data_IF_918013635832
#
_entry.id   IF_918013635832
#
_cell.length_a   1.000
_cell.length_b   1.000
_cell.length_c   1.000
_cell.angle_alpha   90.00
_cell.angle_beta   90.00
_cell.angle_gamma   90.00
#
_symmetry.space_group_name_H-M   'P 1'
#
loop_
_entity.id
_entity.type
_entity.pdbx_description
1 polymer ?
#
# COMPACT_ATOMS: atom_id res chain seq x y z
N UNK A 1 10.49 -19.55 16.79
CA UNK A 1 9.64 -19.87 15.26
C UNK A 1 10.09 -19.39 14.04
N UNK A 2 9.30 -17.87 14.61
CA UNK A 2 9.40 -16.81 14.26
C UNK A 2 10.77 -16.14 13.37
N UNK A 3 12.01 -16.42 14.32
CA UNK A 3 12.99 -16.04 14.34
C UNK A 3 14.23 -16.94 13.25
N UNK A 4 13.65 -18.11 13.18
CA UNK A 4 13.96 -19.01 12.22
C UNK A 4 13.41 -18.83 10.52
N UNK A 5 12.45 -18.38 10.98
CA UNK A 5 11.44 -18.29 9.49
C UNK A 5 11.74 -16.53 8.59
N UNK A 6 11.95 -15.60 9.90
CA UNK A 6 12.70 -14.49 9.24
C UNK A 6 14.24 -14.50 8.73
N UNK A 7 15.54 -15.46 9.52
CA UNK A 7 16.22 -15.56 8.91
C UNK A 7 16.58 -16.16 7.85
N UNK A 8 15.27 -17.44 7.50
CA UNK A 8 15.12 -18.02 5.75
C UNK A 8 14.54 -16.91 4.96
N UNK A 9 13.51 -16.40 5.56
CA UNK A 9 13.30 -15.16 4.53
C UNK A 9 14.09 -14.13 3.73
N UNK A 10 15.25 -13.13 4.90
CA UNK A 10 16.01 -12.79 4.98
C UNK A 10 17.20 -13.39 3.85
N UNK A 11 17.52 -14.69 4.34
CA UNK A 11 18.94 -15.06 3.48
C UNK A 11 17.89 -15.55 1.59
N UNK A 12 17.30 -15.60 1.73
CA UNK A 12 16.82 -16.08 0.62
C UNK A 12 16.39 -14.84 -0.54
N UNK A 13 15.64 -14.14 0.11
CA UNK A 13 15.67 -12.32 -0.74
C UNK A 13 16.76 -11.59 -0.50
N UNK A 14 17.77 -11.76 0.35
CA UNK A 14 19.38 -11.30 0.09
C UNK A 14 20.11 -11.88 -0.77
N UNK A 15 20.16 -13.04 -0.98
CA UNK A 15 21.15 -13.84 -1.93
C UNK A 15 20.56 -13.91 -3.10
N UNK A 16 19.33 -13.23 -3.32
CA UNK A 16 18.65 -13.28 -4.76
C UNK A 16 18.76 -14.27 -5.61
N UNK A 17 18.29 -15.48 -4.32
CA UNK A 17 17.27 -17.10 -4.68
C UNK A 17 16.02 -16.97 -5.37
N UNK A 18 15.66 -16.25 -6.65
CA UNK A 18 14.77 -16.13 -7.40
C UNK A 18 13.29 -16.94 -7.66
N UNK A 19 13.89 -18.14 -7.42
CA UNK A 19 12.72 -19.96 -7.59
C UNK A 19 12.23 -19.62 -6.06
N UNK A 20 12.35 -19.17 -5.30
CA UNK A 20 11.58 -18.79 -3.79
C UNK A 20 10.89 -17.68 -3.76
N UNK A 21 11.01 -16.43 -4.50
CA UNK A 21 10.40 -15.14 -3.94
C UNK A 21 9.02 -15.32 -4.18
N UNK A 22 8.35 -16.05 -4.51
CA UNK A 22 6.87 -16.12 -4.62
C UNK A 22 6.46 -16.50 -2.96
N UNK A 23 7.38 -17.69 -2.72
CA UNK A 23 6.46 -18.63 -1.41
C UNK A 23 7.14 -17.94 -0.24
N UNK A 24 8.27 -17.16 0.09
CA UNK A 24 8.76 -16.27 0.53
C UNK A 24 7.73 -15.28 1.20
N UNK A 25 7.74 -14.33 0.40
CA UNK A 25 6.37 -13.05 -0.29
C UNK A 25 4.97 -13.86 0.94
N UNK A 26 4.45 -15.19 0.03
CA UNK A 26 3.24 -15.95 0.46
C UNK A 26 3.65 -15.88 2.02
N UNK A 27 4.58 -16.55 2.58
CA UNK A 27 4.24 -16.85 4.19
C UNK A 27 4.81 -15.57 4.76
N UNK A 28 5.42 -14.30 4.29
CA UNK A 28 5.23 -13.28 4.81
C UNK A 28 3.75 -12.52 5.22
N UNK A 29 3.11 -13.05 4.01
CA UNK A 29 1.92 -12.32 4.01
C UNK A 29 0.93 -13.14 5.03
N UNK A 30 1.31 -14.45 5.36
CA UNK A 30 0.84 -15.47 6.52
C UNK A 30 0.91 -14.86 7.57
N UNK A 31 2.00 -14.25 7.74
CA UNK A 31 2.34 -13.93 9.13
C UNK A 31 2.05 -12.55 9.69
N UNK A 32 1.64 -11.69 9.00
CA UNK A 32 1.18 -9.81 8.78
C UNK A 32 -0.16 -9.93 8.61
N UNK A 33 -1.07 -11.06 8.28
CA UNK A 33 -2.57 -10.83 8.33
C UNK A 33 -2.82 -10.28 9.67
N UNK A 34 -2.14 -10.71 10.64
CA UNK A 34 -3.08 -10.59 11.73
C UNK A 34 -2.29 -9.55 12.87
N UNK A 35 -1.16 -9.37 13.07
CA UNK A 35 -0.04 -8.87 13.85
C UNK A 35 1.25 -8.51 13.20
N UNK A 36 1.91 -7.26 13.07
CA UNK A 36 3.14 -7.32 12.73
C UNK A 36 4.07 -7.12 13.73
N UNK A 37 5.12 -8.01 14.04
CA UNK A 37 6.14 -8.09 14.76
C UNK A 37 7.54 -7.13 14.29
N UNK A 38 8.18 -7.19 15.45
CA UNK A 38 9.45 -5.89 15.41
C UNK A 38 10.22 -6.60 14.21
N UNK A 39 9.99 -7.43 13.90
CA UNK A 39 10.96 -8.77 13.42
C UNK A 39 10.54 -8.42 11.58
N UNK A 40 9.38 -8.70 11.49
CA UNK A 40 8.52 -8.86 9.98
C UNK A 40 8.89 -6.89 10.04
N UNK A 41 9.28 -5.94 10.93
CA UNK A 41 9.31 -4.86 9.70
C UNK A 41 10.71 -4.21 9.42
N UNK A 42 11.89 -5.69 9.78
CA UNK A 42 12.79 -5.46 9.19
C UNK A 42 12.97 -5.94 8.02
N UNK A 43 12.27 -6.71 7.83
CA UNK A 43 12.00 -7.37 6.57
C UNK A 43 11.36 -6.31 4.91
N UNK A 44 10.91 -5.37 5.74
CA UNK A 44 10.70 -4.21 4.46
C UNK A 44 11.69 -3.33 3.54
N UNK A 45 12.97 -3.23 4.58
CA UNK A 45 14.39 -2.69 3.27
C UNK A 45 14.33 -3.52 2.53
N UNK A 46 14.52 -4.90 2.92
CA UNK A 46 14.92 -6.14 2.43
C UNK A 46 13.65 -6.15 1.32
N UNK A 47 12.43 -6.10 1.17
CA UNK A 47 11.20 -6.02 0.15
C UNK A 47 11.84 -5.16 -0.96
N UNK A 48 11.97 -3.82 -0.57
CA UNK A 48 12.21 -3.13 -1.14
C UNK A 48 13.70 -2.91 -2.13
N UNK A 49 15.22 -3.52 -1.37
CA UNK A 49 15.61 -3.58 -2.67
C UNK A 49 16.20 -5.04 -3.34
N UNK A 50 15.43 -5.95 -2.92
CA UNK A 50 15.07 -7.35 -4.00
C UNK A 50 13.83 -6.72 -4.96
N UNK A 51 12.91 -5.83 -4.55
CA UNK A 51 12.46 -4.75 -6.00
C UNK A 51 13.07 -4.10 -6.93
N UNK A 52 14.46 -3.67 -5.72
CA UNK A 52 15.06 -2.57 -7.02
C UNK A 52 15.86 -3.63 -7.95
N UNK A 53 16.26 -4.67 -7.09
CA UNK A 53 17.56 -5.53 -7.92
C UNK A 53 17.27 -6.47 -9.67
N UNK A 54 16.02 -7.10 -8.69
CA UNK A 54 15.83 -8.45 -9.34
C UNK A 54 14.35 -8.78 -9.04
N UNK A 55 13.58 -8.49 -8.43
CA UNK A 55 12.29 -8.93 -7.74
C UNK A 55 11.18 -7.43 -8.22
N UNK A 56 11.32 -6.79 -9.74
CA UNK A 56 10.04 -6.32 -9.52
C UNK A 56 9.19 -7.03 -10.08
N UNK A 57 9.14 -8.50 -10.52
CA UNK A 57 8.08 -9.28 -11.14
C UNK A 57 6.91 -9.55 -10.43
N UNK A 58 7.54 -9.45 -9.08
CA UNK A 58 6.81 -9.86 -8.13
C UNK A 58 6.54 -8.78 -7.26
N UNK A 59 5.88 -7.61 -7.93
CA UNK A 59 5.11 -6.71 -6.98
C UNK A 59 4.05 -7.20 -6.99
N UNK A 60 3.10 -8.12 -7.25
CA UNK A 60 1.85 -8.67 -6.62
C UNK A 60 1.70 -9.22 -5.17
N UNK A 61 2.83 -9.55 -4.85
CA UNK A 61 2.91 -10.48 -3.97
C UNK A 61 3.29 -9.75 -2.91
N UNK A 62 4.93 -9.10 -3.42
CA UNK A 62 4.85 -7.88 -2.14
C UNK A 62 4.19 -6.56 -1.96
N UNK A 63 3.26 -6.33 -2.89
CA UNK A 63 1.92 -5.40 -2.10
C UNK A 63 1.09 -6.40 -1.32
N UNK A 64 1.19 -7.66 -1.38
CA UNK A 64 0.15 -8.37 0.06
C UNK A 64 0.69 -8.15 1.34
N UNK A 65 1.77 -8.45 0.88
CA UNK A 65 2.55 -7.84 2.80
C UNK A 65 2.89 -6.76 2.96
N UNK A 66 3.06 -5.37 2.05
CA UNK A 66 3.35 -4.03 2.29
C UNK A 66 1.51 -3.80 2.23
N UNK A 67 0.48 -3.91 1.67
CA UNK A 67 -0.87 -4.27 2.65
C UNK A 67 -1.52 -4.19 4.06
N UNK A 68 -0.33 -5.42 4.74
CA UNK A 68 -1.06 -5.74 5.48
C UNK A 68 0.24 -5.03 7.17
N UNK A 69 1.19 -4.61 6.14
CA UNK A 69 1.75 -3.50 7.13
C UNK A 69 1.14 -2.26 7.37
N UNK A 70 0.60 -1.69 6.05
CA UNK A 70 -0.25 -0.60 6.70
C UNK A 70 -1.57 -0.41 7.32
N UNK A 71 -2.47 -1.99 6.80
CA UNK A 71 -3.68 -1.92 7.52
C UNK A 71 -3.58 -2.55 8.99
N UNK A 72 -2.62 -3.47 9.30
CA UNK A 72 -2.32 -4.27 10.66
C UNK A 72 -1.46 -3.25 11.86
N UNK A 73 -0.65 -2.45 11.13
CA UNK A 73 0.25 -1.56 12.21
C UNK A 73 0.61 -0.17 12.00
N UNK A 74 -0.59 0.17 11.67
CA UNK A 74 -0.49 2.14 11.02
C UNK A 74 0.45 2.30 11.89
N UNK A 75 0.10 2.39 13.04
CA UNK A 75 1.08 3.49 13.82
C UNK A 75 2.58 3.47 13.76
N UNK A 76 2.79 2.19 13.80
CA UNK A 76 4.73 1.70 13.53
C UNK A 76 5.11 2.35 11.60
N UNK A 77 3.87 1.66 11.03
CA UNK A 77 3.75 2.35 9.89
C UNK A 77 4.31 3.65 9.29
N UNK A 78 3.64 4.84 10.25
CA UNK A 78 3.79 6.38 10.01
C UNK A 78 4.95 6.59 10.92
N UNK A 79 5.30 5.81 12.18
CA UNK A 79 6.50 6.15 13.15
C UNK A 79 7.77 6.29 12.48
N UNK A 80 8.03 5.31 11.23
CA UNK A 80 8.93 5.84 10.51
C UNK A 80 8.82 6.08 8.62
N UNK A 81 8.95 7.62 8.67
CA UNK A 81 8.90 8.23 7.50
C UNK A 81 9.36 7.20 6.17
N UNK A 82 10.48 6.80 6.13
CA UNK A 82 11.19 5.70 5.27
C UNK A 82 9.89 4.73 4.93
N UNK A 83 9.43 4.24 5.77
CA UNK A 83 8.02 2.67 5.74
C UNK A 83 7.49 3.64 3.87
N UNK A 84 7.13 4.71 4.61
CA UNK A 84 5.98 5.18 3.53
C UNK A 84 6.72 5.81 2.13
N UNK A 85 8.00 6.25 2.33
CA UNK A 85 8.48 6.66 1.39
C UNK A 85 9.18 5.77 0.02
N UNK A 86 9.32 4.13 1.33
CA UNK A 86 9.40 2.55 0.08
C UNK A 86 8.32 2.44 -0.59
N UNK A 87 6.91 2.37 0.15
CA UNK A 87 5.78 2.23 -0.29
C UNK A 87 5.82 2.92 -1.92
N UNK A 88 5.73 4.12 -0.79
CA UNK A 88 5.23 5.03 -2.27
C UNK A 88 6.20 5.23 -3.53
N UNK A 89 7.48 5.13 -3.06
CA UNK A 89 8.56 4.90 -4.28
C UNK A 89 8.36 3.88 -4.94
N UNK A 90 8.00 2.55 -4.90
CA UNK A 90 7.53 1.48 -5.41
C UNK A 90 6.80 1.35 -6.01
N UNK A 91 5.30 1.99 -5.54
CA UNK A 91 4.06 2.07 -6.41
C UNK A 91 4.36 3.00 -7.71
N UNK A 92 5.13 4.17 -7.79
CA UNK A 92 5.55 4.93 -8.64
C UNK A 92 6.54 4.31 -9.68
N UNK A 93 7.55 3.79 -9.31
CA UNK A 93 8.43 2.96 -10.17
C UNK A 93 7.73 1.91 -11.03
N UNK A 94 6.57 1.15 -10.06
CA UNK A 94 5.53 0.49 -11.20
C UNK A 94 4.44 1.67 -12.24
N UNK A 95 4.13 2.34 -11.68
CA UNK A 95 2.84 3.22 -12.51
C UNK A 95 3.81 4.18 -13.72
N UNK A 96 5.13 4.16 -13.11
CA UNK A 96 6.11 4.61 -14.19
C UNK A 96 6.67 3.77 -15.68
N UNK A 97 6.89 2.58 -15.37
CA UNK A 97 7.93 1.53 -15.97
C UNK A 97 7.32 0.81 -17.07
N UNK A 98 5.79 1.51 -17.95
CA UNK A 98 4.89 0.44 -18.61
C UNK A 98 4.88 -0.69 -18.21
N UNK A 99 4.77 -1.24 -17.10
CA UNK A 99 4.65 -2.80 -17.07
C UNK A 99 2.91 -2.72 -17.15
N UNK A 100 2.31 -4.32 -17.32
CA UNK A 100 1.27 -4.72 -17.44
C UNK A 100 0.47 -3.47 -16.63
N UNK A 101 -0.99 -3.49 -16.86
CA UNK A 101 -1.98 -2.59 -16.12
C UNK A 101 -2.07 -3.20 -15.42
N UNK A 102 -2.43 -4.59 -14.92
CA UNK A 102 -2.83 -5.33 -13.89
C UNK A 102 -1.57 -4.90 -12.55
N UNK A 103 -0.46 -4.97 -13.00
CA UNK A 103 0.06 -4.59 -11.89
C UNK A 103 0.31 -3.44 -11.49
N UNK A 104 0.03 -2.14 -12.67
CA UNK A 104 -0.28 -0.54 -12.39
C UNK A 104 -1.49 -0.35 -11.92
N UNK A 105 -2.51 -1.63 -11.74
CA UNK A 105 -3.76 -1.28 -10.80
C UNK A 105 -3.45 -1.76 -9.71
N UNK A 106 -2.83 -2.97 -9.49
CA UNK A 106 -2.07 -3.32 -7.77
C UNK A 106 -1.77 -1.89 -7.44
N UNK A 107 -0.85 -1.32 -7.93
CA UNK A 107 0.07 -0.20 -7.36
C UNK A 107 -0.96 1.05 -6.93
N UNK A 108 -2.16 1.31 -7.69
CA UNK A 108 -3.12 2.11 -7.68
C UNK A 108 -3.75 1.80 -6.46
N UNK A 109 -3.79 0.85 -6.31
CA UNK A 109 -4.84 -0.15 -5.26
C UNK A 109 -4.33 0.19 -3.50
N UNK A 110 -3.13 -0.19 -3.83
CA UNK A 110 -1.66 -0.20 -2.62
C UNK A 110 -1.88 1.21 -2.09
N UNK A 111 -2.06 2.79 -3.44
CA UNK A 111 -1.65 4.02 -2.81
C UNK A 111 -3.09 4.24 -2.22
N UNK A 112 -4.22 3.74 -2.60
CA UNK A 112 -5.78 4.03 -2.24
C UNK A 112 -5.89 3.87 -0.77
N UNK A 113 -5.28 2.29 -0.39
CA UNK A 113 -5.20 1.83 1.16
C UNK A 113 -4.58 2.78 1.94
N UNK A 114 -3.13 3.29 1.13
CA UNK A 114 -2.22 4.20 1.94
C UNK A 114 -3.20 5.62 2.15
N UNK A 115 -3.43 6.60 1.34
CA UNK A 115 -4.43 7.51 1.79
C UNK A 115 -5.46 7.01 2.79
N UNK A 116 -6.15 5.84 2.28
CA UNK A 116 -7.23 5.81 3.17
C UNK A 116 -7.04 5.79 4.45
N UNK A 117 -6.11 4.48 4.68
CA UNK A 117 -5.54 4.44 6.52
C UNK A 117 -4.98 5.56 7.15
N UNK A 118 -3.77 6.01 6.68
CA UNK A 118 -3.23 7.40 6.96
C UNK A 118 -3.78 8.49 6.90
N UNK A 119 -4.69 8.25 6.13
CA UNK A 119 -5.70 10.07 6.47
C UNK A 119 -5.12 11.23 7.65
N UNK A 120 -5.17 12.51 7.19
CA UNK A 120 -4.72 13.46 8.49
C UNK A 120 -3.38 13.27 8.67
N UNK A 121 -2.71 12.17 8.39
CA UNK A 121 -1.25 11.79 8.92
C UNK A 121 -0.44 11.53 7.96
N UNK A 122 -0.48 12.19 6.57
CA UNK A 122 0.25 11.78 5.34
C UNK A 122 -0.15 12.89 3.99
N UNK A 123 -0.50 14.22 4.43
CA UNK A 123 -1.05 15.22 4.05
C UNK A 123 -0.13 15.83 2.71
N UNK A 124 0.99 15.96 3.75
CA UNK A 124 2.39 16.23 2.19
C UNK A 124 2.69 15.64 1.39
N UNK A 125 2.16 14.23 1.36
CA UNK A 125 2.74 13.37 0.51
C UNK A 125 1.54 12.82 -0.63
N UNK A 126 -0.20 13.52 -0.18
CA UNK A 126 -1.07 13.55 -1.24
C UNK A 126 -0.62 14.17 -2.53
N UNK A 127 -0.35 14.93 -2.77
CA UNK A 127 -0.12 16.11 -4.07
C UNK A 127 0.44 14.97 -4.79
N UNK A 128 1.54 14.34 -4.35
CA UNK A 128 2.64 13.91 -5.06
C UNK A 128 1.81 12.77 -5.32
N UNK A 129 1.53 11.63 -4.87
CA UNK A 129 1.05 10.47 -5.35
C UNK A 129 -0.68 10.59 -5.88
N UNK A 130 -1.67 11.82 -5.66
CA UNK A 130 -2.17 12.30 -6.72
C UNK A 130 -1.98 12.26 -7.91
N UNK A 131 -0.45 12.96 -8.31
CA UNK A 131 0.28 13.74 -9.67
C UNK A 131 0.45 12.44 -10.21
N UNK A 132 1.21 11.13 -10.04
CA UNK A 132 1.78 10.25 -10.12
C UNK A 132 0.53 9.26 -10.65
N UNK A 133 -0.91 9.19 -10.62
CA UNK A 133 -1.97 8.63 -10.40
C UNK A 133 -2.59 9.36 -11.76
N UNK A 134 -2.47 11.01 -11.66
CA UNK A 134 -3.08 11.57 -13.04
C UNK A 134 -2.46 11.83 -14.10
N UNK A 135 -0.78 11.62 -14.00
CA UNK A 135 -0.07 11.17 -15.48
C UNK A 135 -0.46 9.91 -15.85
N UNK A 136 -0.68 9.13 -14.90
CA UNK A 136 -1.06 7.49 -15.55
C UNK A 136 -2.67 7.94 -16.24
N UNK A 137 -3.25 8.14 -15.13
CA UNK A 137 -4.61 8.58 -16.16
C UNK A 137 -4.88 8.64 -17.76
N UNK A 138 -4.06 10.23 -17.63
CA UNK A 138 -4.21 11.44 -19.20
C UNK A 138 -3.26 10.23 -20.24
N UNK A 139 -2.32 9.11 -19.48
CA UNK A 139 -1.27 8.09 -20.53
C UNK A 139 -2.98 7.57 -21.21
N UNK A 140 -3.56 7.42 -21.89
CA UNK A 140 -4.19 6.28 -23.17
C UNK A 140 -4.97 4.87 -21.79
N UNK A 141 -5.95 5.36 -21.17
CA UNK A 141 -5.67 4.20 -20.43
C UNK A 141 -7.54 3.51 -21.04
N UNK A 142 -7.31 2.05 -21.49
CA UNK A 142 -8.62 1.43 -22.62
C UNK A 142 -9.55 0.84 -21.30
N UNK A 143 -8.94 0.57 -20.05
CA UNK A 143 -9.98 -0.08 -18.86
C UNK A 143 -10.19 1.14 -17.79
N UNK A 144 -11.36 0.50 -17.51
CA UNK A 144 -12.46 1.70 -16.81
C UNK A 144 -12.27 1.42 -15.51
N UNK A 145 -11.92 0.59 -15.02
CA UNK A 145 -11.51 0.10 -13.57
C UNK A 145 -9.96 0.72 -13.02
N UNK A 146 -9.12 1.13 -13.82
CA UNK A 146 -8.24 1.92 -13.21
C UNK A 146 -8.39 3.59 -13.22
N UNK A 147 -9.69 3.99 -14.45
CA UNK A 147 -9.94 5.05 -14.30
C UNK A 147 -11.45 5.25 -12.55
N UNK A 148 -11.69 4.14 -12.96
CA UNK A 148 -12.37 4.07 -11.38
C UNK A 148 -11.81 4.12 -10.34
N UNK A 149 -10.24 3.56 -9.73
CA UNK A 149 -9.59 3.82 -8.48
C UNK A 149 -9.25 4.82 -8.96
N UNK A 150 -8.62 5.46 -9.60
CA UNK A 150 -7.68 6.63 -9.93
C UNK A 150 -8.62 7.93 -9.19
N UNK A 151 -9.76 7.71 -9.67
CA UNK A 151 -11.47 8.66 -9.40
C UNK A 151 -11.57 8.39 -7.94
N UNK A 152 -11.39 7.26 -7.57
CA UNK A 152 -11.63 6.90 -5.93
C UNK A 152 -11.15 7.41 -5.04
N UNK A 153 -9.60 7.61 -5.22
CA UNK A 153 -8.21 8.03 -4.72
C UNK A 153 -8.50 9.38 -4.10
N UNK A 154 -9.32 10.23 -5.48
CA UNK A 154 -9.89 11.61 -5.34
C UNK A 154 -10.72 11.87 -4.77
N UNK A 155 -12.03 11.39 -4.76
CA UNK A 155 -12.85 11.09 -4.07
C UNK A 155 -13.31 11.02 -2.90
N UNK A 156 -12.11 10.14 -2.20
CA UNK A 156 -11.78 9.85 -1.19
C UNK A 156 -10.70 10.90 0.27
N UNK A 157 -10.42 12.02 -1.16
CA UNK A 157 -9.53 13.02 -0.61
C UNK A 157 -10.79 14.38 -0.75
N UNK A 158 -11.47 14.15 -1.73
CA UNK A 158 -12.92 15.39 -1.32
C UNK A 158 -13.88 15.07 -0.79
N UNK A 159 -14.18 13.85 -0.41
CA UNK A 159 -15.04 13.60 0.36
C UNK A 159 -14.60 14.06 1.98
N UNK A 160 -13.48 13.98 2.36
CA UNK A 160 -12.66 14.36 3.62
C UNK A 160 -12.76 16.02 3.44
N UNK A 161 -12.06 16.24 2.49
CA UNK A 161 -12.55 18.11 2.38
C UNK A 161 -13.41 18.75 2.78
N UNK A 162 -14.28 17.95 2.72
CA UNK A 162 -15.81 18.57 2.85
C UNK A 162 -16.28 18.16 4.54
N UNK A 163 -16.09 17.30 5.20
CA UNK A 163 -15.90 16.86 6.41
C UNK A 163 -15.12 17.96 7.08
N UNK A 164 -13.45 18.33 6.68
CA UNK A 164 -12.71 19.19 7.23
C UNK A 164 -13.74 20.75 7.83
N UNK A 165 -14.51 21.14 6.41
CA UNK A 165 -15.17 22.18 6.25
C UNK A 165 -16.89 22.14 6.72
N UNK A 166 -17.31 21.02 7.13
CA UNK A 166 -18.10 20.70 7.98
C UNK A 166 -18.22 20.32 9.76
N UNK A 167 -17.04 20.58 10.03
CA UNK A 167 -16.59 20.37 11.43
C UNK A 167 -16.51 21.59 11.94
N UNK A 168 -16.55 23.09 11.30
CA UNK A 168 -15.97 24.56 11.71
C UNK A 168 -17.37 25.04 13.16
N UNK A 169 -18.17 24.07 13.33
CA UNK A 169 -19.10 24.22 14.36
C UNK A 169 -19.04 22.76 15.34
N UNK A 170 -18.59 23.45 16.59
CA UNK A 170 -19.04 21.89 17.74
C UNK A 170 -18.10 21.35 17.52
N UNK A 171 -17.06 20.99 18.66
CA UNK A 171 -16.23 20.53 19.63
C UNK A 171 -17.28 19.18 20.11
N UNK A 172 -16.84 18.23 19.32
CA UNK A 172 -16.81 16.83 19.98
C UNK A 172 -15.81 15.81 19.71
N UNK A 173 -15.07 15.27 19.85
CA UNK A 173 -13.98 14.25 20.00
C UNK A 173 -13.81 12.99 19.72
N UNK A 174 -15.64 12.49 19.31
CA UNK A 174 -15.89 11.35 20.07
C UNK A 174 -16.68 10.52 17.96
N UNK A 175 -16.69 10.80 17.06
CA UNK A 175 -17.34 10.55 15.50
C UNK A 175 -16.98 10.61 14.30
N UNK A 176 -15.75 9.81 13.96
CA UNK A 176 -15.33 9.67 12.55
C UNK A 176 -15.11 8.73 12.81
N UNK A 177 -15.42 7.29 13.21
CA UNK A 177 -15.00 6.31 12.69
C UNK A 177 -16.10 5.44 11.37
N UNK A 178 -16.91 5.53 11.41
CA UNK A 178 -17.96 4.47 10.76
C UNK A 178 -17.73 4.22 9.07
N UNK A 179 -17.38 5.76 8.49
CA UNK A 179 -17.45 5.87 6.74
C UNK A 179 -15.92 5.31 6.37
N UNK A 180 -14.75 4.95 6.89
CA UNK A 180 -13.63 4.64 6.84
C UNK A 180 -13.18 3.08 7.11
N UNK A 181 -13.77 2.47 7.95
CA UNK A 181 -14.29 1.35 7.98
C UNK A 181 -15.26 0.27 7.33
N UNK A 182 -16.05 1.04 6.45
CA UNK A 182 -16.99 0.39 5.40
C UNK A 182 -17.09 0.85 4.37
N UNK A 183 -15.95 1.91 4.02
CA UNK A 183 -14.35 2.05 2.31
C UNK A 183 -13.59 0.81 2.38
N UNK A 184 -13.24 0.95 3.31
CA UNK A 184 -11.97 -0.37 4.03
C UNK A 184 -12.57 -1.90 3.87
N UNK A 185 -13.95 -2.17 4.18
CA UNK A 185 -14.81 -3.20 3.69
C UNK A 185 -14.83 -3.36 2.40
N UNK A 186 -15.09 -2.48 1.98
CA UNK A 186 -15.70 -2.56 0.15
C UNK A 186 -13.97 -2.54 -0.91
N UNK A 187 -13.13 -1.77 -0.22
CA UNK A 187 -12.00 -1.96 -0.52
C UNK A 187 -11.28 -3.24 -0.60
N UNK A 188 -11.51 -3.63 0.47
CA UNK A 188 -10.94 -5.19 0.88
C UNK A 188 -11.45 -6.39 0.27
N UNK A 189 -13.66 -6.46 0.16
CA UNK A 189 -14.06 -7.43 -0.87
C UNK A 189 -13.99 -7.06 -2.20
N UNK A 190 -13.58 -5.63 -2.64
CA UNK A 190 -13.11 -5.50 -4.17
C UNK A 190 -11.61 -5.63 -4.88
N UNK A 191 -10.80 -5.95 -3.95
CA UNK A 191 -9.38 -5.41 -3.70
C UNK A 191 -8.67 -7.16 -3.82
N UNK A 192 -9.44 -7.94 -3.10
CA UNK A 192 -8.56 -9.75 -2.82
C UNK A 192 -9.72 -10.46 -2.60
N UNK A 193 -10.13 -10.81 -3.62
CA UNK A 193 -11.11 -12.07 -3.91
C UNK A 193 -10.10 -13.21 -3.05
N UNK A 194 -10.89 -13.72 -2.19
CA UNK A 194 -10.43 -15.02 -1.72
C UNK A 194 -10.49 -16.01 -2.37
#
# INVERSE_FOLDING_TARGET
>A
MENTMFNMIAAILQNGVMDFYEEMLSLMDLFTTSSVSPQMWQLLPIIYDTFCRDGFDFFSEMMGVIYNYVRVDTDVFLSNPKHLEIVVTMCKKVLTTGCGEDVQTNACKLLEVVVIQCQGRIDAYIPSIMEVCLERLTRESKTVDMRRMCLQVQCSFYCNSIQLWGSGDHTDSRQSKPITQSVLQTVDQRCWPL
#
